data_IF_081901682512
#
_entry.id   IF_081901682512
#
_cell.length_a   1.000
_cell.length_b   1.000
_cell.length_c   1.000
_cell.angle_alpha   90.00
_cell.angle_beta   90.00
_cell.angle_gamma   90.00
#
_symmetry.space_group_name_H-M   'P 1'
#
loop_
_entity.id
_entity.type
_entity.pdbx_description
1 polymer ?
#
# COMPACT_ATOMS: atom_id res chain seq x y z
N UNK A 1 -8.99 0.60 -0.05
CA UNK A 1 -8.08 -0.10 0.82
C UNK A 1 -8.45 -0.52 2.27
N UNK A 2 -9.14 -0.09 3.01
CA UNK A 2 -10.13 -0.59 3.94
C UNK A 2 -9.84 -2.27 3.66
N UNK A 3 -10.75 -2.95 3.35
CA UNK A 3 -10.89 -4.24 2.73
C UNK A 3 -9.71 -5.30 2.61
N UNK A 4 -8.75 -4.74 1.61
CA UNK A 4 -7.64 -5.39 1.91
C UNK A 4 -7.03 -5.55 3.77
N UNK A 5 -6.85 -3.99 3.67
CA UNK A 5 -6.32 -4.24 5.30
C UNK A 5 -7.14 -5.53 6.08
N UNK A 6 -8.54 -5.52 6.20
CA UNK A 6 -9.75 -6.32 6.93
C UNK A 6 -9.13 -8.01 6.24
N UNK A 7 -8.94 -8.24 5.00
CA UNK A 7 -8.54 -9.31 4.61
C UNK A 7 -6.96 -9.85 5.22
N UNK A 8 -5.98 -9.48 5.12
CA UNK A 8 -4.51 -9.53 5.77
C UNK A 8 -4.60 -9.43 7.32
N UNK A 9 -5.42 -8.79 7.67
CA UNK A 9 -5.11 -8.77 9.29
C UNK A 9 -6.34 -10.04 9.85
N UNK A 10 -7.00 -10.57 8.78
CA UNK A 10 -8.02 -11.40 9.19
C UNK A 10 -9.02 -10.67 10.06
N UNK A 11 -9.45 -9.50 10.05
CA UNK A 11 -10.26 -8.58 10.82
C UNK A 11 -11.27 -7.32 10.34
N UNK A 12 -12.28 -7.11 10.73
CA UNK A 12 -13.06 -5.84 10.60
C UNK A 12 -12.93 -4.87 11.33
N UNK A 13 -12.25 -5.23 12.73
CA UNK A 13 -12.27 -4.32 13.64
C UNK A 13 -11.39 -3.26 13.44
N UNK A 14 -11.43 -2.01 13.35
CA UNK A 14 -10.55 -0.93 12.96
C UNK A 14 -9.26 -0.71 13.79
N UNK A 15 -9.38 -1.10 15.09
CA UNK A 15 -8.48 -1.00 16.31
C UNK A 15 -7.58 -1.51 15.70
N UNK A 16 -7.81 -3.43 15.14
CA UNK A 16 -6.77 -4.20 14.88
C UNK A 16 -6.05 -3.89 13.90
N UNK A 17 -6.51 -3.09 12.70
CA UNK A 17 -5.82 -2.61 11.00
C UNK A 17 -5.26 -1.47 11.87
N UNK A 18 -5.49 -0.77 12.93
CA UNK A 18 -4.52 0.03 13.73
C UNK A 18 -3.33 -0.06 14.32
N UNK A 19 -3.98 -0.70 15.19
CA UNK A 19 -2.11 -2.28 15.60
C UNK A 19 -1.52 -3.09 14.96
N UNK A 20 -2.03 -3.22 13.90
CA UNK A 20 -1.30 -3.93 12.79
C UNK A 20 0.16 -3.55 12.87
N UNK A 21 1.49 -4.80 12.85
CA UNK A 21 2.59 -4.42 13.39
C UNK A 21 3.31 -4.14 11.89
N UNK A 22 2.43 -4.18 10.52
CA UNK A 22 2.59 -3.31 9.73
C UNK A 22 3.90 -3.26 9.05
N UNK A 23 5.29 -3.77 9.44
CA UNK A 23 6.37 -3.98 9.26
C UNK A 23 6.46 -5.19 8.17
N UNK A 24 5.65 -6.40 8.38
CA UNK A 24 5.59 -7.44 7.57
C UNK A 24 4.02 -7.78 7.05
N UNK A 25 3.97 -8.21 5.75
CA UNK A 25 3.26 -8.61 5.55
C UNK A 25 3.56 -10.36 5.99
N UNK A 26 2.60 -10.85 6.85
CA UNK A 26 2.66 -12.41 7.38
C UNK A 26 3.59 -13.56 6.12
N UNK A 27 2.83 -13.57 4.81
CA UNK A 27 2.88 -14.56 3.70
C UNK A 27 4.36 -14.24 3.57
N UNK A 28 4.72 -13.34 3.71
CA UNK A 28 6.44 -12.95 2.96
C UNK A 28 7.74 -12.15 3.75
N UNK A 29 7.11 -11.95 5.22
CA UNK A 29 8.56 -10.98 5.35
C UNK A 29 8.79 -9.64 5.23
N UNK A 30 8.13 -8.84 4.37
CA UNK A 30 8.74 -8.30 3.27
C UNK A 30 7.91 -6.60 3.52
N UNK A 31 8.10 -5.69 4.02
CA UNK A 31 7.52 -4.40 4.46
C UNK A 31 6.32 -4.34 3.63
N UNK A 32 4.49 -3.94 4.32
CA UNK A 32 3.60 -3.70 3.56
C UNK A 32 3.35 -2.56 3.12
N UNK A 33 3.35 -2.86 1.82
CA UNK A 33 2.62 -1.53 0.28
C UNK A 33 2.39 -0.82 1.04
N UNK A 34 1.11 -1.05 1.91
CA UNK A 34 -0.32 -0.47 2.06
C UNK A 34 -0.35 0.33 3.51
N UNK A 35 0.99 0.07 4.53
CA UNK A 35 1.30 -0.02 5.64
C UNK A 35 0.55 1.87 6.13
N UNK A 36 0.75 2.77 4.90
CA UNK A 36 1.38 3.92 5.96
C UNK A 36 -0.46 4.50 4.95
N UNK A 37 -0.99 3.68 4.03
CA UNK A 37 -2.83 4.27 3.56
C UNK A 37 -4.10 3.28 4.49
N UNK A 38 -3.56 2.39 5.23
CA UNK A 38 -4.69 1.81 5.99
C UNK A 38 -5.47 2.34 6.77
N UNK A 39 -4.91 3.43 7.49
CA UNK A 39 -5.72 4.59 8.07
C UNK A 39 -6.62 5.54 7.28
N UNK A 40 -6.36 5.51 6.13
CA UNK A 40 -7.13 6.72 5.47
C UNK A 40 -6.03 7.93 5.47
N UNK A 41 -6.43 8.65 4.76
CA UNK A 41 -6.12 10.38 4.62
C UNK A 41 -5.09 10.60 3.60
N UNK A 42 -4.55 9.66 2.40
CA UNK A 42 -3.91 9.48 1.46
C UNK A 42 -4.30 8.60 0.45
N UNK A 43 -4.36 9.21 -0.39
CA UNK A 43 -4.61 8.04 -1.93
C UNK A 43 -3.07 7.45 -2.06
N UNK A 44 -4.14 5.71 -2.22
CA UNK A 44 -3.08 4.87 -2.61
C UNK A 44 -2.45 5.17 -4.05
N UNK A 45 -0.88 4.96 -3.93
CA UNK A 45 -0.17 5.35 -5.18
C UNK A 45 -0.43 3.94 -5.91
N UNK A 46 -0.70 3.96 -7.36
CA UNK A 46 -0.18 3.05 -8.08
C UNK A 46 1.06 2.08 -8.17
N UNK A 47 2.00 1.88 -7.47
CA UNK A 47 2.79 1.65 -7.39
C UNK A 47 2.98 0.55 -6.50
N UNK A 48 2.12 0.97 -5.20
CA UNK A 48 1.87 0.51 -4.06
C UNK A 48 1.27 -1.15 -4.15
N UNK A 49 0.38 -0.85 -5.17
CA UNK A 49 -0.69 -2.17 -5.96
C UNK A 49 0.22 -2.82 -6.33
N UNK A 50 0.82 -2.36 -7.66
CA UNK A 50 1.63 -3.45 -8.26
C UNK A 50 2.71 -3.99 -7.04
N UNK A 51 3.32 -3.37 -6.15
CA UNK A 51 4.12 -3.98 -5.06
C UNK A 51 3.98 -4.97 -4.59
N UNK A 52 2.63 -4.69 -4.41
CA UNK A 52 1.55 -6.31 -3.49
C UNK A 52 1.50 -7.22 -4.35
N UNK A 53 1.26 -6.99 -5.38
CA UNK A 53 1.05 -7.87 -6.60
C UNK A 53 2.66 -8.87 -6.30
N UNK A 54 3.55 -7.88 -6.73
CA UNK A 54 4.89 -8.66 -6.48
C UNK A 54 5.27 -9.32 -5.23
N UNK A 55 4.63 -8.79 -4.29
CA UNK A 55 4.95 -9.52 -2.62
C UNK A 55 3.99 -11.05 -3.05
N UNK A 56 3.15 -11.00 -3.13
CA UNK A 56 1.93 -12.34 -3.50
C UNK A 56 2.81 -13.51 -4.26
N UNK A 57 3.17 -12.89 -5.60
CA UNK A 57 3.76 -13.89 -6.51
C UNK A 57 5.66 -14.05 -6.45
N UNK A 58 6.26 -13.64 -5.20
CA UNK A 58 7.24 -13.98 -5.05
C UNK A 58 8.55 -12.74 -5.68
N UNK A 59 7.62 -12.24 -6.49
CA UNK A 59 8.72 -11.07 -6.71
C UNK A 59 8.72 -11.04 -8.59
N UNK A 60 8.00 -12.35 -9.00
CA UNK A 60 8.00 -12.15 -10.63
C UNK A 60 6.55 -11.36 -11.09
N UNK A 61 7.27 -10.40 -11.72
CA UNK A 61 6.25 -9.51 -12.98
C UNK A 61 5.58 -10.58 -14.06
N UNK A 62 6.34 -11.85 -14.41
CA UNK A 62 5.64 -12.54 -15.29
C UNK A 62 3.82 -12.95 -14.93
N UNK A 63 4.56 -13.80 -13.97
CA UNK A 63 3.04 -14.83 -12.55
C UNK A 63 2.54 -13.80 -12.56
N UNK A 64 2.39 -12.13 -12.08
CA UNK A 64 1.52 -11.13 -11.79
C UNK A 64 0.86 -10.67 -13.45
N UNK A 65 1.65 -10.82 -14.26
CA UNK A 65 0.91 -10.80 -15.60
C UNK A 65 -0.01 -12.27 -15.90
N UNK A 66 0.15 -13.45 -15.55
CA UNK A 66 -0.79 -14.49 -15.85
C UNK A 66 -1.37 -14.40 -14.12
N UNK A 67 -1.32 -13.76 -13.25
CA UNK A 67 -2.49 -13.71 -12.31
C UNK A 67 -3.91 -13.78 -13.02
N UNK A 68 -4.55 -15.08 -12.58
CA UNK A 68 -6.18 -14.92 -13.18
C UNK A 68 -7.28 -15.23 -11.54
N UNK A 69 -6.36 -14.70 -10.67
CA UNK A 69 -7.31 -14.94 -9.45
C UNK A 69 -8.37 -13.81 -9.23
N UNK A 70 -9.63 -13.96 -8.40
CA UNK A 70 -10.53 -12.92 -8.45
C UNK A 70 -10.03 -12.34 -7.35
N UNK A 71 -9.30 -11.21 -7.18
CA UNK A 71 -8.91 -10.14 -5.97
C UNK A 71 -8.94 -9.23 -6.34
N UNK A 72 -9.02 -8.20 -4.99
CA UNK A 72 -9.39 -6.48 -5.39
C UNK A 72 -8.46 -6.11 -6.07
N UNK A 73 -7.13 -6.54 -5.98
CA UNK A 73 -5.85 -5.69 -6.52
C UNK A 73 -5.97 -6.17 -7.84
N UNK A 74 -6.45 -7.15 -8.20
CA UNK A 74 -6.10 -7.40 -9.94
C UNK A 74 -6.46 -6.63 -11.35
N UNK A 75 -7.36 -5.64 -10.69
CA UNK A 75 -7.40 -4.41 -11.60
C UNK A 75 -6.26 -3.83 -11.53
N UNK A 76 -5.82 -3.23 -10.32
CA UNK A 76 -4.47 -2.57 -10.47
C UNK A 76 -3.34 -3.21 -10.47
N UNK A 77 -2.96 -4.40 -10.67
CA UNK A 77 -2.44 -5.10 -10.43
C UNK A 77 -0.69 -4.95 -11.56
N UNK A 78 -1.13 -4.12 -12.95
CA UNK A 78 -0.28 -3.54 -13.74
C UNK A 78 0.38 -2.14 -13.45
N UNK A 79 -0.19 -1.64 -12.14
CA UNK A 79 0.54 -0.11 -11.57
C UNK A 79 -0.72 0.77 -12.62
N UNK A 80 -1.83 0.26 -12.81
CA UNK A 80 -2.59 1.36 -13.60
C UNK A 80 -3.87 1.36 -13.22
N UNK A 81 -4.63 2.35 -13.15
CA UNK A 81 -5.74 2.72 -12.62
C UNK A 81 -6.82 2.19 -14.06
N UNK A 82 -7.43 1.49 -14.08
CA UNK A 82 -8.96 1.05 -14.88
C UNK A 82 -9.57 1.85 -15.31
N UNK A 83 -9.79 2.97 -14.39
CA UNK A 83 -11.00 4.15 -14.48
C UNK A 83 -10.74 5.22 -15.01
N UNK A 84 -9.43 5.21 -15.42
CA UNK A 84 -8.58 6.54 -15.76
C UNK A 84 -8.35 6.44 -17.62
N UNK A 85 -8.85 5.26 -18.22
CA UNK A 85 -8.50 4.88 -19.44
C UNK A 85 -9.67 5.25 -20.19
N UNK A 86 -9.39 6.80 -20.58
CA UNK A 86 -10.21 7.32 -21.88
C UNK A 86 -10.76 8.03 -21.04
N UNK A 87 -10.34 8.55 -19.69
CA UNK A 87 -11.18 9.91 -19.22
C UNK A 87 -10.64 10.78 -19.92
N UNK A 88 -11.61 11.96 -20.30
CA UNK A 88 -11.19 13.24 -20.76
C UNK A 88 -10.49 13.53 -19.46
N UNK A 89 -9.57 15.08 -19.94
CA UNK A 89 -9.16 16.17 -19.03
C UNK A 89 -9.99 17.09 -18.12
N UNK A 90 -11.20 16.74 -18.83
CA UNK A 90 -12.13 17.67 -17.69
C UNK A 90 -12.90 16.74 -16.92
N UNK A 91 -12.72 15.39 -16.88
CA UNK A 91 -13.53 14.27 -16.23
C UNK A 91 -12.58 14.57 -14.92
N UNK A 92 -11.22 14.30 -15.49
CA UNK A 92 -9.66 14.32 -14.48
C UNK A 92 -9.15 15.51 -13.54
N UNK A 93 -9.92 16.68 -14.42
CA UNK A 93 -10.31 17.76 -13.57
C UNK A 93 -11.29 18.23 -12.39
N UNK A 94 -12.25 17.17 -12.47
CA UNK A 94 -13.69 17.04 -11.77
C UNK A 94 -13.39 15.89 -10.75
N UNK A 95 -12.23 15.45 -10.82
CA UNK A 95 -11.99 14.24 -9.53
C UNK A 95 -11.00 14.79 -9.15
N UNK A 96 -9.96 15.26 -9.64
CA UNK A 96 -8.26 15.70 -8.82
C UNK A 96 -9.02 16.62 -7.74
N UNK A 97 -8.85 16.02 -6.53
CA UNK A 97 -9.07 16.79 -4.80
C UNK A 97 -8.26 18.37 -5.10
N UNK A 98 -9.43 19.16 -5.20
CA UNK A 98 -8.64 20.68 -4.76
C UNK A 98 -7.59 20.07 -3.54
N UNK A 99 -6.62 20.78 -3.66
CA UNK A 99 -5.50 21.13 -2.68
C UNK A 99 -5.78 21.27 -1.01
N UNK A 100 -5.53 21.26 -0.25
CA UNK A 100 -6.25 20.91 0.48
C UNK A 100 -7.85 20.08 1.58
N UNK A 101 -7.91 19.50 0.45
CA UNK A 101 -8.80 18.33 0.53
C UNK A 101 -8.31 16.94 1.60
N UNK A 102 -8.26 17.24 2.88
CA UNK A 102 -7.95 15.90 3.97
C UNK A 102 -7.24 15.89 4.82
N UNK A 103 -6.86 17.11 5.41
CA UNK A 103 -5.47 16.98 6.88
C UNK A 103 -6.27 16.49 7.71
N UNK A 104 -6.51 15.08 8.41
CA UNK A 104 -6.60 15.76 9.83
C UNK A 104 -6.15 14.26 9.86
N UNK A 105 -4.90 14.47 10.54
CA UNK A 105 -4.17 13.87 11.36
C UNK A 105 -2.93 12.44 10.71
N UNK A 106 -1.58 12.95 10.66
CA UNK A 106 -0.59 12.65 11.02
C UNK A 106 0.77 13.30 11.30
N UNK A 107 1.27 13.79 12.61
CA UNK A 107 1.93 14.63 12.21
C UNK A 107 2.89 13.54 12.47
N UNK A 108 4.20 14.16 11.30
CA UNK A 108 5.81 13.71 10.78
C UNK A 108 6.43 13.55 11.81
N UNK A 109 6.34 12.33 12.33
CA UNK A 109 7.61 11.70 13.47
C UNK A 109 8.55 10.73 13.02
N UNK A 110 9.51 12.01 12.50
CA UNK A 110 10.63 11.60 11.46
C UNK A 110 11.63 10.56 12.31
N UNK A 111 11.10 9.43 13.27
CA UNK A 111 12.23 8.89 13.93
C UNK A 111 12.31 7.49 14.08
N UNK A 112 11.62 6.64 12.96
CA UNK A 112 11.95 5.06 12.88
C UNK A 112 12.92 4.79 11.20
N UNK A 113 13.07 5.93 10.51
CA UNK A 113 14.01 5.26 9.07
C UNK A 113 15.20 5.99 9.83
N UNK A 114 15.45 6.25 10.30
CA UNK A 114 17.18 6.53 11.18
C UNK A 114 18.06 4.87 11.46
N UNK A 115 17.53 3.90 11.77
CA UNK A 115 18.21 3.02 12.01
C UNK A 115 18.21 1.96 11.14
N UNK A 116 19.42 2.28 10.26
CA UNK A 116 19.73 1.46 9.16
C UNK A 116 21.15 1.77 8.20
N UNK A 117 21.85 2.44 9.19
CA UNK A 117 23.02 3.25 8.15
C UNK A 117 24.35 2.07 9.27
N UNK A 118 23.98 1.19 9.36
CA UNK A 118 25.64 -0.02 9.75
C UNK A 118 26.40 0.48 9.92
N UNK A 119 27.33 -0.06 11.23
CA UNK A 119 28.90 -0.82 11.55
C UNK A 119 28.72 -1.00 12.64
N UNK A 120 29.06 -2.18 12.93
CA UNK A 120 29.34 -2.80 14.12
C UNK A 120 30.30 -2.09 15.12
N UNK A 121 30.17 -2.68 16.65
CA UNK A 121 31.19 -2.88 17.23
C UNK A 121 31.34 -4.34 18.11
N UNK A 122 32.61 -4.68 18.10
CA UNK A 122 33.33 -5.86 18.32
C UNK A 122 32.89 -5.30 19.89
N UNK A 123 32.93 -6.65 21.00
CA UNK A 123 32.83 -6.23 22.54
C UNK A 123 33.66 -7.47 22.77
N UNK A 124 33.82 -7.31 24.08
CA UNK A 124 35.32 -7.75 24.19
C UNK A 124 36.06 -8.96 23.96
#
# INVERSE_FOLDING_TARGET
MRAWCSNCVQSTRRGEIQKCGGYLVLATGKPCPFYEYRLGGKRVKLNAFRQACLLCMGGSPSLVRECEANCLLHPFRMGKNPNIRGASKERMRAIRPKEGGISTGFSKNEALYARKASAGKKEP
#
